data_IF_342973794563
#
_entry.id   IF_342973794563
#
_cell.length_a   1.000
_cell.length_b   1.000
_cell.length_c   1.000
_cell.angle_alpha   90.00
_cell.angle_beta   90.00
_cell.angle_gamma   90.00
#
_symmetry.space_group_name_H-M   'P 1'
#
loop_
_entity.id
_entity.type
_entity.pdbx_description
1 polymer ?
#
# COMPACT_ATOMS: atom_id res chain seq x y z
N UNK A 1 -62.26 -1.52 -6.16
CA UNK A 1 -61.03 -0.96 -6.34
C UNK A 1 -60.46 -0.52 -5.02
N UNK A 2 -61.05 -0.33 -4.05
CA UNK A 2 -60.87 0.21 -2.55
C UNK A 2 -60.22 -0.72 -1.49
N UNK A 3 -59.97 -1.89 -1.70
CA UNK A 3 -59.49 -2.39 -0.47
C UNK A 3 -58.14 -2.32 -0.46
N UNK A 4 -57.97 -2.39 -1.33
CA UNK A 4 -55.93 -3.13 -1.71
C UNK A 4 -54.79 -1.58 -0.94
N UNK A 5 -55.67 -0.64 -0.62
CA UNK A 5 -54.88 0.50 -0.46
C UNK A 5 -54.46 0.78 0.91
N UNK A 6 -55.68 0.01 1.75
CA UNK A 6 -55.69 -0.09 3.39
C UNK A 6 -54.35 -0.84 4.16
N UNK A 7 -53.74 -2.12 3.33
CA UNK A 7 -52.76 -2.88 4.12
C UNK A 7 -51.24 -2.36 3.45
N UNK A 8 -51.23 -1.49 2.07
CA UNK A 8 -50.38 -0.89 2.05
C UNK A 8 -49.61 0.21 2.79
N UNK A 9 -50.27 0.96 3.64
CA UNK A 9 -50.24 1.68 4.85
C UNK A 9 -49.46 0.85 5.78
N UNK A 10 -49.18 -0.22 6.28
CA UNK A 10 -49.24 -0.91 7.32
C UNK A 10 -48.12 -1.80 7.30
N UNK A 11 -48.03 -1.73 6.30
CA UNK A 11 -46.41 -2.20 5.52
C UNK A 11 -45.48 -0.98 5.05
N UNK A 12 -45.93 0.25 5.00
CA UNK A 12 -44.81 1.54 4.48
C UNK A 12 -44.04 1.88 5.65
N UNK A 13 -44.94 1.87 6.90
CA UNK A 13 -44.56 2.78 7.94
C UNK A 13 -43.93 2.09 8.79
N UNK A 14 -43.75 0.47 8.91
CA UNK A 14 -42.57 0.38 9.78
C UNK A 14 -40.92 0.55 9.11
N UNK A 15 -41.45 0.58 7.09
CA UNK A 15 -40.33 0.31 6.75
C UNK A 15 -39.57 2.04 6.69
N UNK A 16 -40.76 3.17 6.66
CA UNK A 16 -40.23 4.10 6.40
C UNK A 16 -39.48 4.90 8.13
N UNK A 17 -40.30 4.25 9.56
CA UNK A 17 -39.52 4.56 10.14
C UNK A 17 -38.51 3.51 10.47
N UNK A 18 -38.14 2.43 10.16
CA UNK A 18 -36.29 2.15 9.80
C UNK A 18 -35.35 2.69 9.17
N UNK A 19 -35.81 3.26 8.03
CA UNK A 19 -35.39 4.21 7.12
C UNK A 19 -35.01 5.08 7.42
N UNK A 20 -35.79 6.08 8.76
CA UNK A 20 -35.41 7.55 8.93
C UNK A 20 -34.89 7.06 10.47
N UNK A 21 -34.30 5.75 11.09
CA UNK A 21 -33.36 5.16 12.06
C UNK A 21 -32.00 5.43 11.65
N UNK A 22 -31.90 4.78 10.26
CA UNK A 22 -31.06 4.01 9.25
C UNK A 22 -30.18 5.85 9.10
N UNK A 23 -30.87 6.81 7.90
CA UNK A 23 -30.59 7.86 7.85
C UNK A 23 -29.92 8.46 9.06
N UNK A 24 -30.88 9.05 10.36
CA UNK A 24 -30.61 9.60 11.76
C UNK A 24 -29.24 8.88 11.76
N UNK A 25 -28.71 7.51 11.88
CA UNK A 25 -27.52 6.94 12.32
C UNK A 25 -26.63 7.60 11.24
N UNK A 26 -26.81 7.61 10.12
CA UNK A 26 -25.61 7.99 8.89
C UNK A 26 -25.43 9.72 9.40
N UNK A 27 -25.96 10.37 10.21
CA UNK A 27 -26.34 11.58 10.17
C UNK A 27 -25.35 11.84 11.99
N UNK A 28 -25.53 10.54 12.74
CA UNK A 28 -24.66 10.87 13.67
C UNK A 28 -22.90 10.08 13.66
N UNK A 29 -22.86 10.28 12.67
CA UNK A 29 -21.19 9.91 12.20
C UNK A 29 -20.64 11.40 12.42
N UNK A 30 -20.98 12.43 13.27
CA UNK A 30 -19.85 13.42 13.50
C UNK A 30 -18.52 13.28 12.72
N UNK A 31 -18.09 13.79 12.27
CA UNK A 31 -16.62 13.62 12.10
C UNK A 31 -15.68 13.18 13.31
N UNK A 32 -15.36 12.24 13.79
CA UNK A 32 -14.51 11.91 14.93
C UNK A 32 -13.23 12.80 14.12
N UNK A 33 -12.69 13.56 15.02
CA UNK A 33 -11.74 14.58 14.44
C UNK A 33 -10.79 13.96 14.25
N UNK A 34 -9.84 13.28 13.41
CA UNK A 34 -8.73 12.10 13.45
C UNK A 34 -7.78 13.32 13.71
N UNK A 35 -6.67 12.58 15.16
CA UNK A 35 -6.01 13.34 16.17
C UNK A 35 -5.05 12.45 17.00
N UNK A 36 -4.11 12.56 16.74
CA UNK A 36 -2.85 12.38 18.03
C UNK A 36 -3.10 12.76 19.29
N UNK A 37 -3.85 11.72 20.15
CA UNK A 37 -3.76 12.64 21.53
C UNK A 37 -3.17 12.47 22.62
N UNK A 38 -3.35 12.85 23.53
CA UNK A 38 -2.52 12.39 25.00
C UNK A 38 -0.40 12.71 24.90
N UNK A 39 -0.36 13.65 23.57
CA UNK A 39 0.67 14.10 23.89
C UNK A 39 1.60 15.02 24.78
N UNK A 40 2.70 14.73 25.30
CA UNK A 40 3.16 15.46 26.14
C UNK A 40 3.05 16.92 25.78
N UNK A 41 2.56 18.09 26.77
CA UNK A 41 3.01 19.52 27.11
C UNK A 41 3.09 20.19 28.29
N UNK A 42 2.29 21.56 28.32
CA UNK A 42 2.20 22.29 29.36
C UNK A 42 1.08 22.71 30.19
N UNK A 43 1.07 22.54 31.75
CA UNK A 43 -0.21 23.17 32.05
C UNK A 43 0.39 24.06 33.35
N UNK A 44 0.28 25.49 33.72
CA UNK A 44 0.39 26.05 35.02
C UNK A 44 -0.45 25.59 35.55
N UNK A 45 -0.57 26.34 36.61
CA UNK A 45 -2.07 26.40 37.87
C UNK A 45 -2.39 27.45 38.06
N UNK A 46 -2.10 28.33 37.42
CA UNK A 46 -2.77 30.07 36.77
C UNK A 46 -4.14 29.43 35.21
N UNK A 47 -3.97 28.30 35.17
CA UNK A 47 -4.99 27.81 33.95
C UNK A 47 -4.05 27.51 32.65
N UNK A 48 -2.65 28.38 33.02
CA UNK A 48 -1.80 27.79 31.93
C UNK A 48 -2.10 26.79 30.99
N UNK A 49 -1.89 26.59 29.57
CA UNK A 49 -1.58 25.57 28.84
C UNK A 49 -0.78 25.77 27.61
N UNK A 50 0.36 24.73 27.08
CA UNK A 50 0.65 25.06 26.14
C UNK A 50 1.13 23.87 25.31
N UNK A 51 0.19 23.54 24.08
CA UNK A 51 1.13 22.49 23.07
C UNK A 51 1.14 23.32 21.96
N UNK A 52 2.11 24.41 21.56
CA UNK A 52 2.66 24.83 21.18
C UNK A 52 3.85 24.17 20.68
N UNK A 53 3.92 24.09 19.38
CA UNK A 53 4.24 23.29 17.90
C UNK A 53 5.64 22.35 17.59
N UNK A 54 5.71 21.78 17.28
CA UNK A 54 6.92 21.19 16.44
C UNK A 54 8.09 21.73 17.03
N UNK A 55 8.58 22.88 17.18
CA UNK A 55 9.36 23.48 18.41
C UNK A 55 9.05 25.06 18.65
N UNK A 56 8.43 25.46 19.62
CA UNK A 56 8.51 26.62 20.27
C UNK A 56 8.94 26.86 21.78
N UNK A 57 9.07 28.06 21.91
CA UNK A 57 9.06 28.79 23.11
C UNK A 57 8.20 29.03 23.62
N UNK A 58 7.87 28.49 25.01
CA UNK A 58 7.10 28.11 26.05
C UNK A 58 7.36 29.10 27.27
N UNK A 59 6.85 30.07 27.57
CA UNK A 59 7.23 30.84 28.57
C UNK A 59 6.35 30.25 29.48
N UNK A 60 6.81 29.73 30.91
CA UNK A 60 6.46 28.71 32.24
C UNK A 60 6.10 29.58 33.24
N UNK A 61 4.93 30.36 33.43
CA UNK A 61 4.96 30.80 34.41
C UNK A 61 4.70 29.58 35.99
N UNK A 62 5.92 30.23 37.09
CA UNK A 62 6.07 30.11 38.77
C UNK A 62 6.44 28.51 38.75
N UNK A 63 6.11 28.17 40.05
CA UNK A 63 7.18 27.56 40.89
C UNK A 63 6.77 26.27 40.87
N UNK A 64 5.82 25.50 39.80
CA UNK A 64 5.59 24.13 39.69
C UNK A 64 4.17 24.56 38.67
N UNK A 65 4.55 23.92 37.28
CA UNK A 65 3.97 23.21 36.25
C UNK A 65 4.04 21.87 35.65
N UNK A 66 2.61 21.02 35.45
CA UNK A 66 2.65 20.07 34.79
C UNK A 66 2.94 19.96 33.47
N UNK A 67 3.85 19.05 33.71
CA UNK A 67 4.53 18.31 32.17
C UNK A 67 3.73 16.90 32.30
N UNK A 68 2.95 17.12 31.50
CA UNK A 68 2.26 15.43 30.89
C UNK A 68 1.37 15.79 29.81
N UNK A 69 0.58 14.12 29.53
CA UNK A 69 0.09 13.75 27.89
C UNK A 69 -1.29 14.88 27.86
N UNK A 70 -1.08 15.85 28.15
CA UNK A 70 -2.57 16.81 27.40
C UNK A 70 -2.77 16.87 26.28
N UNK A 71 -1.65 16.87 25.41
CA UNK A 71 -1.88 17.75 24.34
C UNK A 71 -2.11 16.93 22.96
N UNK A 72 -2.68 17.25 22.15
CA UNK A 72 -3.23 17.40 20.61
C UNK A 72 -2.44 17.50 19.78
N UNK A 73 -2.08 16.86 18.67
CA UNK A 73 -0.97 17.63 17.58
C UNK A 73 -1.75 17.08 16.07
N UNK A 74 -1.81 17.80 15.21
CA UNK A 74 -2.28 17.57 14.02
C UNK A 74 -0.99 17.94 12.97
N UNK A 75 -0.48 16.89 12.63
CA UNK A 75 0.75 17.60 11.70
C UNK A 75 -0.10 16.29 10.52
N UNK A 76 -0.09 17.43 8.67
CA UNK A 76 0.06 16.71 7.49
C UNK A 76 1.36 16.50 7.19
N UNK A 77 1.95 15.13 8.04
CA UNK A 77 3.24 14.59 7.97
C UNK A 77 3.19 12.81 8.26
N UNK A 78 4.15 12.23 7.67
CA UNK A 78 3.84 11.10 7.67
C UNK A 78 5.11 10.50 8.21
N UNK A 79 4.68 8.80 8.90
CA UNK A 79 5.93 8.64 10.24
C UNK A 79 6.28 7.76 8.49
N UNK A 80 8.02 6.96 8.82
CA UNK A 80 8.89 6.68 7.57
C UNK A 80 8.10 5.61 7.25
N UNK A 81 7.54 4.65 8.03
CA UNK A 81 7.25 3.15 7.70
C UNK A 81 5.68 3.34 8.43
N UNK A 82 4.86 2.12 8.27
CA UNK A 82 3.72 1.86 9.19
C UNK A 82 4.88 0.89 10.39
N UNK A 83 4.12 1.14 11.56
CA UNK A 83 4.35 0.59 12.57
C UNK A 83 4.33 1.20 13.79
N UNK A 84 4.75 0.53 15.10
CA UNK A 84 5.12 1.16 16.39
C UNK A 84 6.07 1.67 16.83
N UNK A 85 5.54 3.42 17.40
CA UNK A 85 6.08 4.29 17.78
C UNK A 85 6.43 4.78 19.51
N UNK A 86 6.95 5.45 19.77
CA UNK A 86 6.83 5.89 20.84
C UNK A 86 7.03 7.65 20.41
N UNK A 87 6.14 8.59 21.17
CA UNK A 87 6.54 10.12 20.97
C UNK A 87 7.32 10.43 22.07
N UNK A 88 8.35 11.01 21.91
CA UNK A 88 9.13 11.52 23.04
C UNK A 88 8.88 13.51 22.75
N UNK A 89 8.96 14.22 24.08
CA UNK A 89 9.15 15.31 24.03
C UNK A 89 10.34 15.54 24.98
N UNK A 90 11.60 16.67 24.26
CA UNK A 90 12.58 17.17 25.33
C UNK A 90 12.54 18.55 25.36
N UNK A 91 12.86 19.02 26.47
CA UNK A 91 12.62 20.28 26.87
C UNK A 91 13.94 21.04 27.05
N UNK A 92 14.21 22.17 26.79
CA UNK A 92 15.28 22.78 27.27
C UNK A 92 15.22 23.96 27.35
N UNK A 93 16.38 24.38 28.22
CA UNK A 93 16.61 26.31 28.49
C UNK A 93 16.61 27.06 27.01
N UNK A 94 15.52 27.93 26.90
CA UNK A 94 15.98 28.67 25.95
C UNK A 94 17.30 29.27 25.17
N UNK A 95 17.75 30.12 26.36
CA UNK A 95 19.02 30.91 26.77
C UNK A 95 20.37 29.93 26.26
N UNK A 96 20.45 29.08 27.52
CA UNK A 96 21.49 28.01 27.42
C UNK A 96 21.39 26.91 27.04
N UNK A 97 20.46 26.42 26.04
CA UNK A 97 20.33 25.13 25.31
C UNK A 97 20.65 23.95 26.63
N UNK A 98 20.91 23.96 27.59
CA UNK A 98 20.59 23.02 28.57
C UNK A 98 19.55 22.20 28.59
N UNK A 99 19.41 20.78 28.79
CA UNK A 99 18.63 19.97 29.08
C UNK A 99 18.29 19.78 30.25
N UNK A 100 16.29 20.11 30.02
CA UNK A 100 15.70 20.15 31.34
C UNK A 100 15.33 19.39 31.39
N UNK A 101 13.91 18.49 31.12
CA UNK A 101 13.73 16.70 31.01
C UNK A 101 12.90 16.63 29.64
N UNK A 102 12.59 15.50 30.04
CA UNK A 102 11.86 14.62 28.80
C UNK A 102 10.63 13.46 29.13
N UNK A 103 9.76 13.90 28.17
CA UNK A 103 8.75 12.44 28.25
C UNK A 103 8.50 11.89 26.95
N UNK A 104 8.37 10.32 27.25
CA UNK A 104 7.91 9.61 26.35
C UNK A 104 6.71 8.59 26.22
N UNK A 105 5.72 8.63 25.41
CA UNK A 105 4.93 7.89 25.58
C UNK A 105 4.85 6.38 25.80
N UNK A 106 3.92 5.53 26.26
CA UNK A 106 3.91 4.36 25.45
C UNK A 106 3.88 4.00 24.38
N UNK A 107 4.02 3.18 23.63
CA UNK A 107 4.52 2.41 22.25
C UNK A 107 2.68 2.44 21.69
N UNK A 108 2.35 2.81 20.43
CA UNK A 108 1.29 3.19 19.86
C UNK A 108 1.89 2.90 18.05
N UNK A 109 0.83 1.94 17.73
CA UNK A 109 0.81 1.99 15.96
C UNK A 109 0.43 3.38 15.54
N UNK A 110 1.19 3.53 14.28
CA UNK A 110 0.79 4.75 13.09
C UNK A 110 1.69 3.89 11.79
N UNK A 111 -0.32 4.10 10.98
CA UNK A 111 -0.40 4.10 9.92
C UNK A 111 0.73 4.75 8.93
N UNK A 112 1.77 4.48 8.69
CA UNK A 112 2.60 5.68 7.31
C UNK A 112 1.88 5.81 5.84
N UNK A 113 0.97 5.32 5.68
CA UNK A 113 -0.22 5.84 4.60
C UNK A 113 -0.67 6.92 4.79
N UNK A 114 -1.08 6.92 6.28
CA UNK A 114 -2.01 8.17 6.86
C UNK A 114 -0.75 9.40 7.30
N UNK A 115 -1.38 10.47 7.07
CA UNK A 115 -0.75 11.61 7.97
C UNK A 115 -0.92 11.25 9.47
N UNK A 116 -0.22 11.87 10.02
CA UNK A 116 -0.96 11.95 11.65
C UNK A 116 -1.88 13.04 11.75
N UNK A 117 -1.93 14.02 11.19
CA UNK A 117 -3.92 14.52 11.35
C UNK A 117 -5.01 13.94 10.53
N UNK A 118 -4.55 12.71 10.20
CA UNK A 118 -5.75 11.54 9.61
C UNK A 118 -5.91 10.47 10.38
N UNK A 119 -5.17 10.11 11.38
CA UNK A 119 -4.79 8.89 12.62
C UNK A 119 -5.94 9.04 13.70
N UNK A 120 -6.20 8.18 14.07
CA UNK A 120 -6.82 8.61 15.52
C UNK A 120 -6.18 7.46 16.37
N UNK A 121 -5.00 8.04 17.27
CA UNK A 121 -4.21 7.62 17.88
C UNK A 121 -4.00 8.28 19.26
N UNK A 122 -3.78 7.47 20.50
CA UNK A 122 -3.93 7.98 22.12
C UNK A 122 -2.41 7.42 22.05
N UNK A 123 -2.28 8.52 22.18
CA UNK A 123 -0.49 8.19 23.08
C UNK A 123 -0.51 8.82 25.20
N UNK A 124 -0.21 7.43 25.47
CA UNK A 124 0.05 8.14 26.61
C UNK A 124 0.59 7.50 27.45
N UNK A 125 1.11 8.54 28.50
CA UNK A 125 2.84 8.90 29.52
C UNK A 125 2.65 9.28 30.95
N UNK A 126 3.38 8.78 32.03
CA UNK A 126 3.23 9.53 33.26
C UNK A 126 3.57 11.16 33.22
N UNK A 127 2.56 11.43 34.01
CA UNK A 127 3.05 12.93 34.30
C UNK A 127 3.77 13.47 35.19
N UNK A 128 4.66 14.60 35.20
CA UNK A 128 5.41 15.13 36.23
C UNK A 128 5.62 16.34 36.52
N UNK A 129 5.77 16.81 38.13
CA UNK A 129 6.02 18.48 37.98
C UNK A 129 7.06 18.37 38.23
N UNK A 130 7.46 20.12 37.77
CA UNK A 130 8.26 20.67 37.44
C UNK A 130 8.36 21.88 37.76
N UNK A 131 9.57 22.38 38.81
CA UNK A 131 9.65 23.29 39.28
C UNK A 131 11.09 24.81 38.52
N UNK A 132 9.65 25.24 37.87
CA UNK A 132 10.99 26.15 36.74
C UNK A 132 11.22 27.67 37.50
N UNK A 133 11.99 28.41 37.34
CA UNK A 133 11.94 29.67 37.74
C UNK A 133 11.69 29.92 36.21
N UNK A 134 10.53 31.06 36.57
CA UNK A 134 10.11 32.02 35.00
C UNK A 134 11.25 32.22 33.96
N UNK A 135 11.22 31.37 32.65
CA UNK A 135 11.88 31.14 32.01
C UNK A 135 11.36 30.99 30.84
N UNK A 136 12.21 30.87 30.07
CA UNK A 136 11.97 30.74 28.19
C UNK A 136 12.19 29.41 27.60
N UNK A 137 11.35 28.35 27.72
CA UNK A 137 11.52 27.22 27.47
C UNK A 137 11.48 26.63 25.85
N UNK A 138 12.64 25.81 25.14
CA UNK A 138 12.39 25.45 23.98
C UNK A 138 11.84 23.79 24.27
N UNK A 139 11.00 23.32 23.46
CA UNK A 139 10.39 21.88 23.13
C UNK A 139 10.52 21.30 21.96
N UNK A 140 11.16 20.28 22.09
CA UNK A 140 11.32 19.07 20.69
C UNK A 140 10.65 18.16 20.48
N UNK A 141 9.53 18.01 19.96
CA UNK A 141 8.93 16.54 19.90
C UNK A 141 9.67 15.49 18.59
N UNK A 142 9.47 14.43 18.88
CA UNK A 142 9.89 13.25 18.41
C UNK A 142 9.30 12.04 18.38
N UNK A 143 9.79 11.11 17.22
CA UNK A 143 8.79 9.86 17.09
C UNK A 143 9.95 8.86 16.96
N UNK A 144 10.10 7.89 17.76
CA UNK A 144 11.56 6.78 17.75
C UNK A 144 10.79 5.49 17.61
N UNK A 145 10.88 4.89 16.62
CA UNK A 145 10.07 3.75 16.02
C UNK A 145 10.84 2.68 17.03
N UNK A 146 10.58 1.18 16.59
CA UNK A 146 10.63 -0.10 17.04
C UNK A 146 12.33 -0.19 16.67
N UNK A 147 12.88 -0.08 16.01
CA UNK A 147 14.69 -0.04 15.90
C UNK A 147 15.02 0.99 16.76
N UNK A 148 14.48 1.95 17.29
CA UNK A 148 15.35 3.21 17.33
C UNK A 148 15.38 4.14 17.32
N UNK A 149 15.46 4.07 16.08
CA UNK A 149 15.61 5.54 15.03
C UNK A 149 14.81 6.41 15.33
N UNK A 150 15.15 8.17 15.51
CA UNK A 150 14.78 9.00 15.97
C UNK A 150 14.10 9.92 14.66
N UNK A 151 12.76 10.30 14.74
CA UNK A 151 12.74 11.18 13.36
C UNK A 151 11.96 12.48 14.24
N UNK A 152 12.47 13.65 13.63
CA UNK A 152 11.76 14.88 13.71
C UNK A 152 10.77 15.38 13.03
N UNK A 153 9.42 15.83 13.73
CA UNK A 153 8.19 16.53 12.62
C UNK A 153 8.82 17.52 12.45
N UNK A 154 10.05 18.59 12.37
CA UNK A 154 10.06 19.77 11.79
C UNK A 154 11.55 20.12 11.52
N UNK A 155 11.72 20.66 10.83
CA UNK A 155 12.78 21.48 10.28
C UNK A 155 12.97 23.17 11.06
N UNK A 156 11.76 23.85 10.96
CA UNK A 156 11.74 25.09 10.69
C UNK A 156 11.80 25.65 12.17
N UNK A 157 12.21 25.28 13.12
CA UNK A 157 12.71 25.38 14.19
C UNK A 157 13.34 25.16 14.80
N UNK A 158 15.26 25.53 14.27
CA UNK A 158 16.48 25.77 14.11
C UNK A 158 16.51 26.96 15.56
N UNK A 159 15.58 27.97 15.63
CA UNK A 159 15.78 28.64 16.44
C UNK A 159 16.94 28.87 17.56
N UNK A 160 17.57 27.99 17.95
CA UNK A 160 18.49 27.49 18.73
C UNK A 160 19.42 26.77 18.67
N UNK A 161 19.23 25.64 17.50
CA UNK A 161 19.92 24.62 16.74
C UNK A 161 19.86 23.43 17.64
N UNK A 162 18.70 23.26 18.40
CA UNK A 162 18.55 22.23 19.75
C UNK A 162 17.85 21.19 19.25
N UNK A 163 16.35 21.67 18.14
CA UNK A 163 15.69 20.87 17.47
C UNK A 163 16.24 20.57 16.26
N UNK A 164 15.62 19.36 15.32
CA UNK A 164 16.12 19.41 14.28
C UNK A 164 17.59 18.64 13.56
N UNK A 165 18.03 17.66 14.51
CA UNK A 165 18.85 17.15 14.27
C UNK A 165 18.52 15.66 13.72
N UNK A 166 17.36 15.27 13.78
CA UNK A 166 16.95 13.80 13.29
C UNK A 166 16.82 13.84 11.74
N UNK A 167 16.86 12.88 11.16
CA UNK A 167 15.43 12.65 10.10
C UNK A 167 14.49 13.23 10.01
N UNK A 168 13.73 13.60 8.94
CA UNK A 168 12.55 14.84 9.00
C UNK A 168 11.59 13.53 9.08
N UNK A 169 10.36 14.12 9.22
CA UNK A 169 8.97 13.32 9.09
C UNK A 169 9.26 13.86 7.78
N UNK A 170 8.37 12.88 6.55
CA UNK A 170 7.46 13.42 5.02
C UNK A 170 6.70 14.26 5.08
N UNK A 171 6.40 15.33 4.32
CA UNK A 171 5.14 15.56 3.73
C UNK A 171 4.27 14.82 3.06
N UNK A 172 5.03 13.71 2.30
CA UNK A 172 4.35 12.81 1.85
C UNK A 172 4.33 11.69 2.25
N UNK A 173 3.26 10.89 1.75
CA UNK A 173 3.13 9.44 2.39
C UNK A 173 4.04 8.08 1.88
N UNK A 174 4.90 7.52 2.92
CA UNK A 174 5.26 6.49 2.21
C UNK A 174 4.32 5.73 1.71
N UNK A 175 5.60 5.76 0.13
CA UNK A 175 4.39 4.74 -0.82
C UNK A 175 5.04 3.48 -0.44
N UNK A 176 3.98 2.51 -0.13
CA UNK A 176 4.01 1.34 -0.15
C UNK A 176 4.99 0.23 -0.78
N UNK A 177 6.16 -0.73 -0.31
CA UNK A 177 6.90 -1.19 -1.03
C UNK A 177 5.94 -2.30 -2.39
N UNK A 178 5.87 -1.75 -3.31
CA UNK A 178 4.95 -2.37 -4.28
C UNK A 178 5.90 -4.29 -4.40
N UNK A 179 4.48 -5.19 -4.29
CA UNK A 179 5.01 -6.66 -4.86
C UNK A 179 4.01 -7.49 -5.28
N UNK A 180 4.02 -7.96 -6.72
CA UNK A 180 3.50 -8.93 -7.13
C UNK A 180 3.53 -10.47 -6.82
N UNK A 181 2.67 -11.64 -6.71
CA UNK A 181 3.09 -12.81 -6.55
C UNK A 181 2.09 -12.99 -7.78
N UNK A 182 2.33 -13.44 -8.89
CA UNK A 182 2.57 -14.16 -10.08
C UNK A 182 2.23 -16.43 -9.71
N UNK A 183 1.10 -16.31 -10.16
CA UNK A 183 0.49 -17.98 -10.13
C UNK A 183 1.10 -18.07 -8.89
N UNK A 184 0.68 -17.71 -7.81
CA UNK A 184 0.94 -17.48 -5.98
C UNK A 184 2.37 -18.53 -6.07
N UNK A 185 3.40 -18.13 -6.77
CA UNK A 185 4.56 -18.27 -6.94
C UNK A 185 4.81 -19.84 -7.14
N UNK A 186 3.96 -20.12 -7.95
CA UNK A 186 3.92 -21.60 -8.52
C UNK A 186 4.57 -21.79 -9.94
N UNK A 187 4.92 -22.52 -10.29
CA UNK A 187 5.18 -23.01 -12.23
C UNK A 187 3.82 -23.38 -12.78
N UNK A 188 4.05 -22.57 -13.97
CA UNK A 188 2.24 -23.14 -15.01
C UNK A 188 2.64 -24.62 -15.24
N UNK A 189 1.79 -25.01 -15.49
CA UNK A 189 1.49 -25.99 -16.49
C UNK A 189 0.42 -26.45 -17.44
N UNK A 190 0.72 -26.07 -18.84
CA UNK A 190 -0.89 -26.28 -19.57
C UNK A 190 -0.67 -27.24 -20.39
N UNK A 191 -1.76 -28.09 -20.08
CA UNK A 191 -2.06 -29.12 -20.97
C UNK A 191 -2.89 -29.07 -22.30
N UNK A 192 -2.19 -29.11 -23.16
CA UNK A 192 -2.97 -28.78 -24.67
C UNK A 192 -3.74 -30.09 -25.01
N UNK A 193 -3.73 -31.54 -24.33
CA UNK A 193 -4.68 -32.17 -24.69
C UNK A 193 -3.75 -33.17 -25.55
N UNK A 194 -4.82 -34.14 -26.40
CA UNK A 194 -4.94 -35.20 -27.43
C UNK A 194 -4.69 -33.88 -28.61
N UNK A 195 -4.40 -34.29 -30.01
CA UNK A 195 -4.35 -33.09 -31.23
C UNK A 195 -4.12 -33.97 -32.40
N UNK A 196 -4.81 -34.09 -33.16
CA UNK A 196 -4.76 -34.74 -34.47
C UNK A 196 -3.59 -33.88 -35.27
N UNK A 197 -2.64 -34.45 -35.69
CA UNK A 197 -1.56 -33.88 -37.16
C UNK A 197 -2.38 -33.25 -37.95
N UNK A 198 -3.68 -33.91 -38.22
CA UNK A 198 -4.04 -32.69 -39.45
C UNK A 198 -4.76 -31.31 -38.90
N UNK A 199 -4.90 -31.49 -37.61
CA UNK A 199 -5.50 -30.11 -37.09
C UNK A 199 -4.53 -29.09 -36.67
N UNK A 200 -3.33 -29.42 -36.35
CA UNK A 200 -2.16 -28.37 -36.47
C UNK A 200 -2.11 -27.58 -36.94
N UNK A 201 -2.94 -26.20 -36.99
CA UNK A 201 -3.03 -25.40 -37.91
C UNK A 201 -1.13 -24.91 -38.10
N UNK A 202 -1.06 -23.82 -39.31
CA UNK A 202 0.23 -23.51 -39.28
C UNK A 202 0.33 -21.59 -39.55
N UNK A 203 -0.65 -21.24 -38.95
CA UNK A 203 -0.96 -19.96 -38.41
C UNK A 203 -1.86 -20.45 -37.25
N UNK A 204 -1.31 -19.07 -36.29
CA UNK A 204 -1.70 -19.44 -34.86
C UNK A 204 -2.87 -18.48 -34.99
N UNK A 205 -4.41 -19.43 -34.33
CA UNK A 205 -5.50 -18.69 -34.33
C UNK A 205 -6.42 -18.41 -33.09
N UNK A 206 -6.66 -18.09 -32.31
CA UNK A 206 -7.38 -17.93 -31.23
C UNK A 206 -8.35 -18.54 -31.06
N UNK A 207 -9.07 -19.24 -32.01
CA UNK A 207 -10.30 -20.42 -31.55
C UNK A 207 -9.86 -21.69 -31.28
N UNK A 208 -8.91 -22.24 -31.57
CA UNK A 208 -8.17 -23.87 -30.81
C UNK A 208 -7.17 -23.36 -29.83
N UNK A 209 -6.79 -22.04 -29.09
CA UNK A 209 -6.05 -22.29 -28.61
C UNK A 209 -6.36 -22.34 -27.04
N UNK A 210 -5.43 -23.17 -26.08
CA UNK A 210 -5.98 -23.09 -24.60
C UNK A 210 -5.97 -22.45 -23.57
N UNK A 211 -7.12 -21.66 -23.65
CA UNK A 211 -6.91 -19.97 -22.67
C UNK A 211 -6.70 -20.54 -21.20
N UNK A 212 -5.61 -19.76 -20.96
CA UNK A 212 -5.11 -19.50 -19.61
C UNK A 212 -5.10 -18.82 -18.85
N UNK A 213 -6.09 -18.67 -17.73
CA UNK A 213 -5.64 -17.29 -16.94
C UNK A 213 -5.15 -18.06 -15.42
N UNK A 214 -4.19 -16.79 -15.35
CA UNK A 214 -3.25 -17.12 -14.36
C UNK A 214 -3.10 -15.73 -13.24
N UNK A 215 -3.83 -16.09 -12.02
CA UNK A 215 -3.87 -15.03 -10.98
C UNK A 215 -2.50 -14.44 -10.64
N UNK A 216 -2.70 -12.88 -10.39
CA UNK A 216 -1.62 -12.34 -10.01
C UNK A 216 -2.25 -11.31 -8.23
N UNK A 217 -1.61 -11.80 -7.80
CA UNK A 217 -2.03 -10.71 -6.08
C UNK A 217 -0.59 -9.48 -6.07
N UNK A 218 -1.03 -8.43 -6.37
CA UNK A 218 0.12 -7.24 -5.51
C UNK A 218 -0.20 -6.18 -4.25
N UNK A 219 0.40 -6.42 -3.47
CA UNK A 219 0.05 -5.42 -2.43
C UNK A 219 0.83 -4.39 -2.21
N UNK A 220 1.06 -3.09 -1.73
CA UNK A 220 1.25 -1.82 -1.54
C UNK A 220 0.96 -0.62 -2.92
N UNK A 221 -0.15 -1.12 -3.52
CA UNK A 221 -0.07 -0.20 -4.51
C UNK A 221 0.04 -0.82 -5.92
N UNK A 222 -0.65 0.04 -6.97
CA UNK A 222 -1.15 -0.23 -8.32
C UNK A 222 0.51 -0.24 -8.86
N UNK A 223 0.56 -1.62 -9.85
CA UNK A 223 1.88 -1.77 -10.49
C UNK A 223 1.85 -1.73 -12.00
N UNK A 224 3.01 -1.10 -12.20
CA UNK A 224 2.95 -1.21 -14.00
C UNK A 224 4.09 -2.18 -14.30
N UNK A 225 4.40 -3.11 -15.21
CA UNK A 225 5.53 -4.20 -15.20
C UNK A 225 5.37 -4.14 -16.87
N UNK A 226 6.51 -4.10 -17.62
CA UNK A 226 7.05 -4.50 -18.72
C UNK A 226 7.15 -5.97 -18.41
N UNK A 227 6.54 -7.17 -19.63
CA UNK A 227 6.37 -8.63 -19.88
C UNK A 227 7.09 -8.75 -21.12
N UNK A 228 8.28 -9.56 -20.79
CA UNK A 228 8.69 -10.59 -21.93
C UNK A 228 8.19 -12.09 -21.46
N UNK A 229 8.42 -12.80 -22.76
CA UNK A 229 9.01 -14.07 -22.54
C UNK A 229 10.52 -14.75 -22.57
N UNK A 230 10.43 -15.37 -22.76
CA UNK A 230 12.24 -15.94 -22.52
C UNK A 230 12.02 -17.72 -22.92
N UNK A 231 12.07 -18.48 -23.94
CA UNK A 231 11.82 -19.53 -24.35
C UNK A 231 13.31 -19.82 -25.56
N UNK A 232 13.25 -21.04 -26.35
CA UNK A 232 14.34 -21.62 -27.21
C UNK A 232 13.31 -21.08 -28.56
N UNK A 233 13.71 -20.20 -29.30
CA UNK A 233 12.67 -19.88 -30.54
C UNK A 233 12.68 -21.15 -31.23
N UNK A 234 11.95 -21.38 -32.32
CA UNK A 234 11.48 -21.81 -33.54
C UNK A 234 10.68 -21.17 -34.49
N UNK A 235 11.48 -20.20 -35.89
CA UNK A 235 11.04 -20.25 -37.01
C UNK A 235 9.59 -20.84 -37.43
N UNK A 236 8.66 -20.04 -37.59
CA UNK A 236 7.57 -20.24 -38.36
C UNK A 236 7.14 -19.64 -39.50
N UNK A 237 7.48 -20.19 -40.28
CA UNK A 237 7.03 -18.88 -41.75
C UNK A 237 7.65 -17.59 -41.02
N UNK A 238 7.13 -16.92 -40.87
CA UNK A 238 7.20 -15.05 -40.25
C UNK A 238 7.13 -14.63 -38.85
N UNK A 239 6.75 -15.90 -38.62
CA UNK A 239 6.64 -16.06 -36.58
C UNK A 239 7.47 -16.92 -36.04
N UNK A 240 7.70 -16.40 -34.64
CA UNK A 240 8.29 -17.35 -33.44
C UNK A 240 7.19 -18.40 -32.94
N UNK A 241 7.70 -19.67 -32.53
CA UNK A 241 7.03 -20.57 -31.61
C UNK A 241 8.06 -20.72 -30.52
N UNK A 242 7.65 -21.38 -29.24
CA UNK A 242 8.11 -22.06 -28.61
C UNK A 242 8.19 -23.74 -29.45
N UNK A 243 10.29 -23.65 -29.20
CA UNK A 243 10.49 -24.74 -29.75
C UNK A 243 9.97 -26.56 -29.24
N UNK A 244 9.45 -26.87 -29.41
CA UNK A 244 9.40 -28.36 -28.68
C UNK A 244 9.92 -29.36 -29.08
N UNK A 245 9.95 -30.57 -28.12
CA UNK A 245 10.78 -31.80 -28.39
C UNK A 245 9.94 -32.52 -29.64
N UNK A 246 8.75 -31.97 -30.66
CA UNK A 246 8.25 -32.53 -31.83
C UNK A 246 9.01 -31.83 -32.96
N UNK A 247 9.87 -32.50 -33.73
CA UNK A 247 9.96 -31.90 -34.80
C UNK A 247 8.76 -31.41 -36.01
N UNK A 248 9.21 -30.03 -36.25
CA UNK A 248 8.00 -29.63 -36.66
C UNK A 248 6.89 -28.99 -36.07
N UNK A 249 7.03 -29.08 -34.99
CA UNK A 249 5.71 -28.26 -33.51
C UNK A 249 6.13 -27.58 -33.47
N UNK A 250 5.89 -26.16 -32.99
CA UNK A 250 5.81 -25.32 -32.10
C UNK A 250 4.45 -25.07 -31.14
N UNK A 251 4.86 -24.33 -29.92
CA UNK A 251 3.19 -23.97 -29.25
C UNK A 251 3.99 -22.07 -29.54
N UNK A 252 2.52 -21.43 -29.55
CA UNK A 252 2.37 -19.77 -29.47
C UNK A 252 2.03 -19.94 -27.99
N UNK A 253 2.72 -18.85 -28.08
CA UNK A 253 2.16 -17.30 -26.61
C UNK A 253 1.08 -16.58 -26.70
N UNK A 254 -0.04 -16.85 -26.88
CA UNK A 254 -0.82 -15.32 -27.07
C UNK A 254 -0.85 -14.46 -26.21
N UNK A 255 -0.99 -13.14 -26.24
CA UNK A 255 -1.47 -12.24 -25.23
C UNK A 255 -2.47 -11.32 -25.94
N UNK A 256 -4.07 -11.29 -25.60
CA UNK A 256 -4.90 -10.20 -26.55
C UNK A 256 -4.57 -11.06 -28.14
N UNK A 257 -4.47 -11.70 -27.94
CA UNK A 257 -4.94 -12.61 -29.22
C UNK A 257 -3.92 -12.42 -30.30
N UNK A 258 -2.85 -11.61 -30.00
CA UNK A 258 -1.29 -11.70 -30.50
C UNK A 258 0.01 -12.64 -30.00
N UNK A 259 0.20 -13.08 -31.28
CA UNK A 259 1.31 -13.75 -30.45
C UNK A 259 2.54 -13.11 -30.44
N UNK A 260 3.32 -13.57 -29.22
CA UNK A 260 4.57 -12.75 -28.09
C UNK A 260 5.87 -13.77 -28.58
N UNK A 261 6.48 -12.96 -29.30
CA UNK A 261 8.08 -13.22 -29.93
C UNK A 261 9.08 -13.20 -28.48
N UNK A 262 10.36 -13.54 -28.38
CA UNK A 262 11.31 -13.03 -27.78
C UNK A 262 11.48 -11.81 -27.05
N UNK A 263 11.13 -11.07 -28.61
CA UNK A 263 11.96 -9.73 -28.71
C UNK A 263 10.69 -8.77 -28.08
N UNK A 264 9.88 -8.95 -28.42
CA UNK A 264 8.28 -8.50 -27.97
C UNK A 264 8.42 -7.56 -26.08
N UNK A 265 7.77 -6.65 -25.96
CA UNK A 265 7.50 -6.18 -24.62
C UNK A 265 5.79 -5.92 -24.62
N UNK A 266 5.53 -6.38 -23.66
CA UNK A 266 4.11 -5.85 -23.32
C UNK A 266 3.99 -5.38 -22.47
N UNK A 267 3.68 -4.02 -22.20
CA UNK A 267 3.48 -3.49 -20.94
C UNK A 267 2.00 -3.64 -20.04
N UNK A 268 1.86 -4.09 -19.12
CA UNK A 268 0.63 -4.45 -18.50
C UNK A 268 0.05 -3.58 -16.52
N UNK A 269 -0.54 -3.29 -16.41
CA UNK A 269 -0.49 -2.86 -15.46
C UNK A 269 -1.94 -3.17 -14.45
N UNK A 270 -1.22 -3.93 -13.16
CA UNK A 270 -1.82 -4.77 -11.94
C UNK A 270 -2.67 -3.66 -11.04
N UNK A 271 -3.44 -4.28 -10.46
CA UNK A 271 -4.07 -3.00 -9.74
C UNK A 271 -3.91 -3.89 -7.73
N UNK A 272 -3.92 -2.96 -6.83
CA UNK A 272 -3.51 -3.44 -5.94
C UNK A 272 -4.87 -4.85 -5.40
N UNK A 273 -4.41 -5.87 -5.01
CA UNK A 273 -5.06 -6.98 -4.54
C UNK A 273 -4.89 -8.04 -5.65
N UNK A 274 -5.99 -8.90 -6.03
CA UNK A 274 -6.07 -9.79 -7.09
C UNK A 274 -6.30 -9.15 -8.49
N UNK A 275 -5.91 -9.59 -9.26
CA UNK A 275 -5.48 -9.34 -11.13
C UNK A 275 -5.73 -11.04 -11.88
N UNK A 276 -5.83 -11.08 -13.00
CA UNK A 276 -5.92 -11.89 -13.82
C UNK A 276 -5.10 -11.55 -14.93
N UNK A 277 -3.98 -12.24 -15.28
CA UNK A 277 -3.45 -12.41 -16.65
C UNK A 277 -3.47 -13.49 -17.77
N UNK A 278 -4.39 -12.87 -18.30
CA UNK A 278 -4.60 -13.95 -19.42
C UNK A 278 -3.99 -14.42 -20.64
N UNK A 279 -3.25 -15.54 -20.87
CA UNK A 279 -2.50 -16.01 -22.25
C UNK A 279 -3.36 -17.49 -22.36
N UNK A 280 -2.91 -17.08 -24.13
CA UNK A 280 -3.48 -18.11 -24.58
C UNK A 280 -2.50 -19.23 -25.50
N UNK A 281 -2.57 -20.48 -25.19
CA UNK A 281 -1.53 -21.36 -25.90
C UNK A 281 -2.23 -22.28 -27.00
N UNK A 282 -0.89 -22.55 -28.41
CA UNK A 282 -1.71 -23.27 -29.48
C UNK A 282 -0.18 -24.03 -30.03
N UNK A 283 -0.89 -25.30 -29.93
CA UNK A 283 0.28 -26.11 -30.93
C UNK A 283 0.47 -25.76 -32.31
N UNK A 284 1.20 -25.64 -32.73
CA UNK A 284 1.51 -25.04 -34.38
C UNK A 284 2.49 -25.82 -35.15
N UNK A 285 2.20 -26.11 -36.64
CA UNK A 285 2.85 -26.90 -37.63
C UNK A 285 3.87 -26.08 -38.01
N UNK A 286 5.30 -26.34 -38.44
CA UNK A 286 6.03 -25.35 -39.32
C UNK A 286 4.69 -25.63 -40.75
N UNK A 287 4.90 -24.52 -41.35
CA UNK A 287 4.37 -24.55 -42.80
C UNK A 287 5.26 -25.06 -44.06
N UNK A 288 6.53 -25.16 -43.83
CA UNK A 288 7.55 -26.06 -44.47
C UNK A 288 7.38 -27.55 -44.67
N UNK A 289 7.01 -28.03 -42.93
CA UNK A 289 7.00 -29.44 -42.81
C UNK A 289 5.82 -29.83 -43.35
N UNK A 290 5.63 -31.43 -43.91
CA UNK A 290 4.29 -31.90 -44.15
C UNK A 290 3.99 -32.62 -43.07
N UNK A 291 2.48 -32.85 -43.16
CA UNK A 291 1.67 -32.71 -42.33
C UNK A 291 1.79 -34.53 -41.51
N UNK A 292 2.32 -35.51 -42.81
CA UNK A 292 2.35 -36.70 -42.64
C UNK A 292 3.78 -36.87 -42.02
N UNK A 293 4.51 -36.17 -41.95
CA UNK A 293 6.17 -36.00 -41.48
C UNK A 293 6.36 -35.71 -39.87
N UNK A 294 5.00 -34.73 -39.33
CA UNK A 294 5.01 -34.62 -38.06
C UNK A 294 5.14 -36.19 -37.34
N UNK A 295 6.04 -35.92 -36.21
CA UNK A 295 6.22 -37.00 -35.79
C UNK A 295 4.80 -37.36 -34.57
N UNK A 296 4.58 -38.82 -34.57
CA UNK A 296 3.54 -38.72 -33.39
C UNK A 296 4.06 -39.26 -31.80
N UNK A 297 2.88 -39.34 -30.75
CA UNK A 297 3.57 -39.01 -29.36
C UNK A 297 3.55 -37.41 -28.97
N UNK A 298 4.01 -37.80 -27.68
CA UNK A 298 3.92 -36.63 -26.58
C UNK A 298 5.03 -35.62 -27.31
N UNK A 299 5.21 -34.31 -27.26
CA UNK A 299 5.19 -32.99 -27.23
C UNK A 299 5.62 -32.10 -25.93
N UNK A 300 6.70 -31.57 -25.28
CA UNK A 300 6.88 -30.87 -24.05
C UNK A 300 7.70 -29.75 -24.52
N UNK A 301 7.79 -28.40 -24.10
CA UNK A 301 8.11 -26.99 -24.20
C UNK A 301 8.11 -26.32 -23.01
N UNK A 302 9.08 -25.41 -22.90
CA UNK A 302 8.78 -24.27 -21.69
C UNK A 302 9.04 -22.75 -21.95
N UNK A 303 8.79 -22.56 -21.67
CA UNK A 303 9.33 -20.75 -21.39
C UNK A 303 9.00 -19.95 -20.10
N UNK A 304 9.17 -19.09 -19.87
CA UNK A 304 9.53 -18.27 -18.50
C UNK A 304 9.19 -17.09 -18.83
N UNK A 305 7.87 -16.41 -18.06
CA UNK A 305 7.61 -15.21 -18.17
C UNK A 305 8.37 -14.14 -17.06
N UNK A 306 9.07 -13.20 -17.94
CA UNK A 306 9.76 -12.29 -16.78
C UNK A 306 9.19 -11.02 -17.34
N UNK A 307 8.72 -10.58 -15.58
CA UNK A 307 8.08 -9.06 -15.98
C UNK A 307 8.89 -8.50 -14.72
N UNK A 308 9.25 -6.98 -15.33
CA UNK A 308 9.97 -5.92 -14.65
C UNK A 308 9.46 -4.91 -14.10
N UNK A 309 9.07 -4.71 -13.35
CA UNK A 309 8.93 -3.56 -12.48
C UNK A 309 8.87 -2.13 -12.97
N UNK A 310 8.26 -1.09 -13.12
CA UNK A 310 8.84 0.26 -13.77
C UNK A 310 8.66 1.39 -13.34
#
# INVERSE_FOLDING_TARGET
MLTICKNLLKCIMPLIIFLSIIVFLLFISGAAKATVTGVYGFAGADGYYDCSGRAAVAYVPGPTTLFGPLCQIKYNLYVPHSGYYKVKVDVFYYYSNSFLTSGTSGRVYFDGSKSLAEQNVDVSGPAQHLSLSDDDVVICRRFIDDDGNIYDPDSESAFTGVCGHYPQLSPQPVVPDTSCIINYGNTLTVSLGIIERAELPTISDTTTAQKVQIPVECTGGDVTVSMKLNYNPMTMGSSQAVQTTANGVGVTISYNNTPISTTDTTTLTFLEGLNTLDLDFQAVRDSEVNVADVPTGGFSASAAIVMTQQ
#
